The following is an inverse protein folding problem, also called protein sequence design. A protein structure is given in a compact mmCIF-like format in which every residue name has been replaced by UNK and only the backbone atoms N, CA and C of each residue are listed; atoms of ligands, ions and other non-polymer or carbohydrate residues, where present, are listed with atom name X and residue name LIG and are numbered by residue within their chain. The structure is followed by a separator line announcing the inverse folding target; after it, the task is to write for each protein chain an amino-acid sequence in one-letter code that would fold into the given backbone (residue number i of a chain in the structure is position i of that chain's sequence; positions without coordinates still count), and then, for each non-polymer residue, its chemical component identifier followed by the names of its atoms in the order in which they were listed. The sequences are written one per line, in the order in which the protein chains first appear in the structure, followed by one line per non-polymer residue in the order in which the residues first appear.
data_IF_375610847811
#
_entry.id   IF_375610847811
#
_cell.length_a   1.000
_cell.length_b   1.000
_cell.length_c   1.000
_cell.angle_alpha   90.00
_cell.angle_beta   90.00
_cell.angle_gamma   90.00
#
_symmetry.space_group_name_H-M   'P 1'
#
loop_
_entity.id
_entity.type
_entity.pdbx_description
1 polymer ?
#
# COMPACT_ATOMS: atom_id res chain seq x y z
N UNK A 1 7.31 -13.36 12.03
CA UNK A 1 8.79 -13.11 11.74
C UNK A 1 9.00 -12.66 10.42
N UNK A 2 9.96 -12.29 10.62
CA UNK A 2 10.20 -11.19 9.10
C UNK A 2 11.50 -12.06 8.59
N UNK A 3 11.20 -12.45 7.04
CA UNK A 3 12.54 -13.01 6.02
C UNK A 3 13.74 -11.88 6.28
N UNK A 4 14.82 -12.68 6.08
CA UNK A 4 16.08 -11.14 5.91
C UNK A 4 15.73 -10.84 4.53
N UNK A 5 15.15 -11.38 3.46
CA UNK A 5 14.86 -10.62 2.00
C UNK A 5 13.79 -9.72 2.52
N UNK A 6 12.31 -10.00 3.10
CA UNK A 6 11.53 -8.84 3.75
C UNK A 6 12.14 -7.99 4.57
N UNK A 7 13.13 -7.75 5.27
CA UNK A 7 13.84 -7.02 5.83
C UNK A 7 14.14 -5.74 4.80
N UNK A 8 15.13 -6.71 3.74
CA UNK A 8 15.63 -5.53 2.76
C UNK A 8 14.55 -5.17 1.67
N UNK A 9 13.53 -5.56 1.92
CA UNK A 9 12.66 -4.82 0.99
C UNK A 9 12.12 -3.41 1.68
N UNK A 10 11.83 -3.75 2.87
CA UNK A 10 11.56 -2.86 4.52
C UNK A 10 12.15 -1.57 4.36
N UNK A 11 13.82 -2.19 4.16
CA UNK A 11 14.53 -0.83 3.95
C UNK A 11 15.03 -0.07 2.99
N UNK A 12 14.60 -0.97 1.82
CA UNK A 12 14.69 -0.34 0.61
C UNK A 12 13.42 0.82 0.35
N UNK A 13 12.11 0.54 0.80
CA UNK A 13 11.16 2.00 1.01
C UNK A 13 11.78 2.38 1.99
N UNK A 14 12.32 2.22 3.30
CA UNK A 14 12.50 3.56 4.13
C UNK A 14 13.58 4.40 3.47
N UNK A 15 14.55 3.73 2.73
CA UNK A 15 15.82 4.49 2.41
C UNK A 15 14.90 5.33 0.67
N UNK A 16 13.98 4.82 -0.17
CA UNK A 16 13.67 4.76 -1.21
C UNK A 16 12.88 6.51 -0.73
N UNK A 17 11.85 6.49 0.60
CA UNK A 17 11.66 7.47 0.92
C UNK A 17 12.06 8.73 1.96
N UNK A 18 13.19 8.05 2.24
CA UNK A 18 14.00 9.34 2.97
C UNK A 18 14.84 10.25 2.00
N UNK A 19 15.12 9.67 0.75
CA UNK A 19 15.90 10.42 -0.50
C UNK A 19 14.79 10.70 -1.41
N UNK A 20 13.68 10.63 -1.71
CA UNK A 20 12.77 11.09 -2.62
C UNK A 20 12.04 12.50 -2.31
N UNK A 21 11.89 13.66 -3.59
CA UNK A 21 11.43 14.64 -2.70
C UNK A 21 9.72 14.74 -3.97
N UNK A 22 9.45 14.11 -4.62
CA UNK A 22 7.96 13.81 -5.47
C UNK A 22 6.87 12.95 -4.26
N UNK A 23 5.95 12.94 -4.07
CA UNK A 23 5.24 12.25 -4.12
C UNK A 23 5.38 10.45 -4.36
N UNK A 24 5.57 9.58 -3.96
CA UNK A 24 5.93 7.84 -3.99
C UNK A 24 4.91 7.69 -4.01
N UNK A 25 4.91 6.67 -5.24
CA UNK A 25 3.68 5.37 -4.34
C UNK A 25 4.41 3.92 -4.59
N UNK A 26 4.15 3.19 -3.51
CA UNK A 26 4.78 2.09 -2.94
C UNK A 26 4.13 0.88 -3.70
N UNK A 27 4.18 -0.16 -4.45
CA UNK A 27 3.31 -1.48 -4.76
C UNK A 27 4.61 -2.50 -4.18
N UNK A 28 3.24 -3.31 -3.42
CA UNK A 28 3.70 -4.45 -3.30
C UNK A 28 2.98 -5.56 -2.79
N UNK A 29 3.30 -7.04 -2.90
CA UNK A 29 2.61 -7.74 -2.58
C UNK A 29 1.83 -8.34 -1.38
N UNK A 30 2.36 -8.08 -0.37
CA UNK A 30 1.59 -7.88 0.92
C UNK A 30 1.23 -6.64 1.33
N UNK A 31 0.26 -6.84 2.23
CA UNK A 31 -0.18 -5.65 2.47
C UNK A 31 0.84 -4.93 3.58
N UNK A 32 0.77 -3.50 3.94
CA UNK A 32 1.26 -2.74 4.80
C UNK A 32 0.79 -2.52 6.06
N UNK A 33 -0.50 -2.61 6.22
CA UNK A 33 -1.29 -2.34 7.28
C UNK A 33 -2.06 -3.98 7.57
N UNK A 34 -2.34 -3.84 8.47
CA UNK A 34 -3.19 -4.95 9.37
C UNK A 34 -4.82 -4.55 9.24
N UNK A 35 -4.68 -3.75 9.12
CA UNK A 35 -6.30 -2.86 8.91
C UNK A 35 -6.94 -3.75 7.99
N UNK A 36 -6.35 -4.20 7.00
CA UNK A 36 -6.84 -5.54 5.40
C UNK A 36 -6.76 -6.87 6.04
N UNK A 37 -6.41 -7.32 7.07
CA UNK A 37 -6.38 -8.59 7.47
C UNK A 37 -7.49 -9.27 8.63
N UNK A 38 -7.95 -9.78 8.32
CA UNK A 38 -9.23 -10.61 9.01
C UNK A 38 -8.93 -10.66 10.52
N UNK A 39 -9.86 -10.44 11.53
CA UNK A 39 -9.36 -10.24 12.85
C UNK A 39 -8.84 -11.63 13.52
N UNK A 40 -9.83 -12.76 12.71
CA UNK A 40 -9.13 -13.59 13.36
C UNK A 40 -7.66 -14.66 13.20
N UNK A 41 -7.15 -13.83 12.10
CA UNK A 41 -5.80 -14.02 11.66
C UNK A 41 -4.63 -12.93 12.29
N UNK A 42 -5.28 -11.66 12.62
CA UNK A 42 -4.46 -10.76 13.08
C UNK A 42 -3.34 -11.11 14.55
N UNK A 43 -3.94 -12.38 15.22
CA UNK A 43 -3.05 -12.94 16.21
C UNK A 43 -2.65 -14.31 16.17
N UNK A 44 -2.54 -14.53 15.18
CA UNK A 44 -2.15 -16.02 14.78
C UNK A 44 -0.82 -15.98 13.82
N UNK A 45 0.20 -17.05 14.09
CA UNK A 45 1.55 -16.52 13.59
C UNK A 45 1.55 -16.33 11.52
N UNK A 46 0.47 -17.08 11.15
CA UNK A 46 -0.05 -16.76 9.62
C UNK A 46 -0.53 -15.29 9.72
N UNK A 47 -0.29 -14.52 10.45
CA UNK A 47 -0.75 -13.13 10.03
C UNK A 47 0.30 -12.84 9.13
N UNK A 48 1.73 -13.18 9.41
CA UNK A 48 2.85 -12.51 8.92
C UNK A 48 2.74 -13.25 7.27
N UNK A 49 2.15 -13.75 6.75
CA UNK A 49 1.70 -14.20 5.13
C UNK A 49 0.61 -13.25 4.60
N UNK A 50 -0.16 -12.42 5.21
CA UNK A 50 -1.32 -11.54 5.14
C UNK A 50 -1.23 -10.31 4.99
N UNK A 51 0.42 -10.01 5.94
CA UNK A 51 0.91 -8.44 5.62
C UNK A 51 1.49 -8.14 6.94
N UNK A 52 1.41 -6.68 6.89
CA UNK A 52 2.69 -6.37 8.23
C UNK A 52 1.94 -4.70 8.80
N UNK A 53 2.38 -4.74 9.68
CA UNK A 53 2.19 -3.12 10.45
C UNK A 53 3.33 -2.31 10.02
N UNK A 54 3.25 -1.43 8.73
CA UNK A 54 4.43 -0.91 8.39
C UNK A 54 3.79 0.67 8.04
N UNK A 55 2.79 0.83 9.43
CA UNK A 55 2.11 1.90 9.16
C UNK A 55 3.13 3.62 9.54
N UNK A 56 4.09 2.49 10.33
CA UNK A 56 5.50 3.87 11.08
C UNK A 56 5.85 4.63 9.42
N UNK A 57 6.01 4.16 8.61
CA UNK A 57 6.32 4.69 7.16
C UNK A 57 5.61 5.03 6.80
N UNK A 58 4.30 6.00 6.83
CA UNK A 58 3.25 6.68 6.49
C UNK A 58 3.39 7.92 6.97
N UNK A 59 4.12 8.44 6.26
CA UNK A 59 4.33 9.82 6.27
C UNK A 59 5.10 10.63 4.81
N UNK A 60 5.08 11.85 4.57
CA UNK A 60 5.28 12.04 3.13
C UNK A 60 6.70 11.84 3.03
N UNK A 61 7.53 11.49 1.52
CA UNK A 61 6.47 11.48 0.51
C UNK A 61 5.40 10.46 0.22
N UNK A 62 5.27 9.21 1.00
CA UNK A 62 4.46 8.67 0.77
C UNK A 62 2.96 9.14 -0.20
N UNK A 63 2.69 9.02 -0.82
CA UNK A 63 1.37 8.90 -1.21
C UNK A 63 -0.16 8.07 -1.13
N UNK A 64 0.43 7.16 -2.02
CA UNK A 64 -0.31 6.13 -2.38
C UNK A 64 0.77 4.15 -1.72
N UNK A 65 0.35 3.62 -1.19
CA UNK A 65 0.53 1.82 -1.37
C UNK A 65 -0.43 1.35 -1.89
N UNK A 66 0.36 0.16 -2.94
CA UNK A 66 -1.15 -0.80 -3.19
C UNK A 66 -0.06 -1.93 -3.41
N UNK A 67 -1.14 -2.73 -2.97
CA UNK A 67 -0.83 -4.29 -2.69
C UNK A 67 -1.64 -5.07 -3.11
N UNK A 68 -1.48 -6.54 -2.58
CA UNK A 68 -2.21 -7.47 -3.37
C UNK A 68 -2.39 -8.63 -2.19
N UNK A 69 -2.39 -9.74 -2.51
CA UNK A 69 -2.52 -10.77 -1.53
C UNK A 69 -3.28 -11.12 -1.55
N UNK A 70 -4.42 -9.88 -0.44
CA UNK A 70 -5.50 -9.78 0.10
C UNK A 70 -7.04 -10.40 -1.07
N UNK A 71 -7.48 -11.18 -1.18
CA UNK A 71 -8.31 -11.29 -2.28
C UNK A 71 -9.70 -10.36 -1.97
N UNK A 72 -9.69 -9.00 -1.69
CA UNK A 72 -10.41 -8.37 -1.36
C UNK A 72 -10.33 -6.78 -2.33
N UNK A 73 -11.16 -6.32 -2.64
CA UNK A 73 -11.00 -4.46 -2.69
C UNK A 73 -10.64 -3.88 -1.80
N UNK A 74 -9.87 -3.12 -1.96
CA UNK A 74 -9.73 -1.98 -0.72
C UNK A 74 -9.11 -0.85 -1.68
N UNK A 75 -10.16 0.34 -0.97
CA UNK A 75 -9.24 1.62 -1.36
C UNK A 75 -9.96 2.76 -0.20
N UNK A 76 -9.09 2.86 0.56
CA UNK A 76 -9.38 3.37 1.60
C UNK A 76 -7.63 4.22 2.07
N UNK A 77 -8.07 5.25 2.96
CA UNK A 77 -6.93 6.14 3.57
C UNK A 77 -6.57 6.11 4.83
N UNK A 78 -5.26 5.89 5.32
CA UNK A 78 -4.98 6.22 6.99
C UNK A 78 -4.39 7.57 6.86
N UNK A 79 -4.96 8.07 8.18
CA UNK A 79 -4.35 9.52 8.26
C UNK A 79 -3.18 9.11 9.46
N UNK A 80 -1.96 10.09 9.33
CA UNK A 80 -1.08 10.63 10.00
C UNK A 80 -1.00 11.40 10.71
N UNK A 81 -0.70 12.18 12.35
CA UNK A 81 -0.13 12.94 12.75
C UNK A 81 1.44 12.85 12.97
N UNK A 82 2.32 14.06 13.00
CA UNK A 82 3.55 13.52 13.00
C UNK A 82 3.92 15.46 13.80
N UNK A 83 4.55 15.38 14.53
CA UNK A 83 5.10 16.05 14.94
C UNK A 83 6.00 17.27 13.84
N UNK A 84 7.03 16.45 13.31
CA UNK A 84 7.97 16.78 12.09
C UNK A 84 6.98 16.49 10.91
N UNK A 85 6.46 15.92 10.78
CA UNK A 85 5.60 16.32 9.32
C UNK A 85 4.50 16.67 9.25
N UNK A 86 3.51 17.10 10.39
CA UNK A 86 2.32 17.22 10.03
C UNK A 86 1.29 16.38 9.81
N UNK A 87 -0.13 16.58 9.49
CA UNK A 87 -1.06 16.06 9.42
C UNK A 87 -1.45 15.73 7.92
N UNK A 88 -1.76 14.24 7.77
CA UNK A 88 -1.71 13.78 6.24
C UNK A 88 -2.23 12.53 5.95
N UNK A 89 -2.55 11.37 4.81
CA UNK A 89 -2.61 10.64 4.94
C UNK A 89 -2.01 9.81 3.61
N UNK A 90 -2.36 8.09 4.00
CA UNK A 90 -1.51 7.79 2.76
C UNK A 90 -2.52 6.90 2.18
N UNK A 91 -3.16 6.70 1.11
CA UNK A 91 -4.07 5.95 0.31
C UNK A 91 -3.48 4.59 0.15
N UNK A 92 -4.38 3.73 0.37
CA UNK A 92 -4.28 2.05 0.59
C UNK A 92 -5.02 1.34 -0.50
N UNK A 93 -4.43 0.82 -1.60
CA UNK A 93 -4.96 0.33 -2.88
C UNK A 93 -4.72 -1.26 -2.97
N UNK A 94 -6.20 -1.86 -3.25
CA UNK A 94 -5.93 -3.45 -3.63
C UNK A 94 -6.91 -3.50 -4.58
N UNK A 95 -6.35 -4.00 -5.87
CA UNK A 95 -7.65 -4.33 -6.76
C UNK A 95 -7.60 -5.98 -7.50
N UNK A 96 -7.46 -6.90 -6.60
CA UNK A 96 -7.27 -8.29 -6.67
C UNK A 96 -8.36 -9.22 -7.92
N UNK A 97 -7.35 -9.76 -8.44
CA UNK A 97 -8.14 -10.48 -9.24
C UNK A 97 -8.83 -11.77 -8.63
N UNK A 98 -7.45 -12.56 -7.64
CA UNK A 98 -8.06 -13.59 -7.22
C UNK A 98 -8.16 -15.22 -7.85
N UNK A 99 -8.33 -16.19 -7.08
CA UNK A 99 -8.13 -17.46 -8.00
C UNK A 99 -9.48 -16.86 -9.34
N UNK A 100 -8.92 -18.54 -9.64
CA UNK A 100 -10.09 -18.35 -10.82
C UNK A 100 -11.31 -18.69 -10.48
N UNK A 101 -10.91 -20.07 -9.28
CA UNK A 101 -12.64 -20.30 -8.55
C UNK A 101 -13.70 -19.25 -7.49
N UNK A 102 -12.64 -17.89 -7.77
CA UNK A 102 -13.56 -17.24 -6.71
C UNK A 102 -14.00 -15.72 -7.11
N UNK A 103 -15.13 -15.47 -6.94
CA UNK A 103 -16.37 -14.15 -7.06
C UNK A 103 -15.53 -12.96 -7.65
N UNK A 104 -14.30 -12.32 -7.85
CA UNK A 104 -13.71 -11.08 -7.30
C UNK A 104 -14.19 -10.56 -8.47
N UNK A 105 -14.90 -9.25 -8.69
CA UNK A 105 -14.83 -8.12 -10.04
C UNK A 105 -13.61 -7.22 -9.71
N UNK A 106 -12.62 -7.71 -10.12
CA UNK A 106 -11.80 -6.99 -10.26
C UNK A 106 -11.54 -5.93 -11.37
N UNK A 107 -11.28 -4.28 -11.23
CA UNK A 107 -11.78 -3.64 -12.20
C UNK A 107 -10.44 -3.20 -13.26
N UNK A 108 -10.65 -3.47 -14.40
CA UNK A 108 -9.56 -3.85 -15.23
C UNK A 108 -8.96 -2.32 -15.63
N UNK A 109 -10.07 -1.42 -15.44
CA UNK A 109 -9.63 0.00 -16.30
C UNK A 109 -9.58 1.22 -14.16
N UNK A 110 -9.41 0.59 -13.54
CA UNK A 110 -9.16 0.93 -12.65
C UNK A 110 -7.73 2.63 -12.48
N UNK A 111 -8.14 3.58 -12.44
CA UNK A 111 -7.08 4.47 -12.73
C UNK A 111 -7.10 5.35 -11.38
N UNK A 112 -6.02 5.96 -11.05
CA UNK A 112 -6.47 7.19 -9.87
C UNK A 112 -4.89 8.27 -10.14
N UNK A 113 -5.21 9.16 -9.76
CA UNK A 113 -4.32 10.61 -9.85
C UNK A 113 -3.34 10.65 -8.47
N UNK A 114 -1.84 11.07 -8.62
CA UNK A 114 -1.28 11.20 -7.60
C UNK A 114 -0.91 12.85 -7.99
N UNK A 115 -1.42 13.72 -6.97
CA UNK A 115 -0.80 14.82 -7.09
C UNK A 115 0.29 15.42 -6.01
N UNK A 116 1.20 16.48 -6.78
CA UNK A 116 2.54 16.82 -6.20
C UNK A 116 2.28 17.49 -4.73
N UNK A 117 0.86 17.81 -4.25
CA UNK A 117 0.36 18.75 -3.41
C UNK A 117 0.95 19.99 -3.34
N UNK A 118 2.44 20.37 -3.96
CA UNK A 118 3.11 21.47 -4.43
C UNK A 118 2.86 21.90 -5.34
N UNK A 119 2.29 21.17 -6.77
CA UNK A 119 2.61 22.13 -7.83
C UNK A 119 0.98 21.58 -8.74
N UNK A 120 0.09 21.48 -8.92
CA UNK A 120 -1.14 21.36 -9.92
C UNK A 120 -0.35 20.71 -10.89
N UNK A 121 0.61 21.12 -11.67
CA UNK A 121 1.31 21.21 -12.95
C UNK A 121 2.20 19.26 -12.86
N UNK A 122 2.35 18.53 -11.38
CA UNK A 122 3.31 17.44 -11.59
C UNK A 122 2.08 16.44 -11.09
N UNK A 123 1.07 15.97 -12.03
CA UNK A 123 0.22 15.23 -12.14
C UNK A 123 0.47 13.66 -12.95
N UNK A 124 0.23 12.80 -12.18
CA UNK A 124 0.73 11.26 -12.03
C UNK A 124 -0.74 10.21 -12.06
N UNK A 125 -0.51 10.13 -13.75
CA UNK A 125 -1.78 9.26 -13.76
C UNK A 125 -1.45 7.59 -13.57
N UNK A 126 -1.55 6.56 -12.90
CA UNK A 126 -0.93 5.47 -12.77
C UNK A 126 -2.68 4.25 -13.11
N UNK A 127 -2.43 3.40 -13.58
CA UNK A 127 -3.67 2.86 -13.84
C UNK A 127 -2.77 1.21 -13.14
N UNK A 128 -4.34 0.81 -13.06
CA UNK A 128 -3.91 -0.57 -12.31
C UNK A 128 -3.77 -1.82 -13.63
N UNK A 129 -3.09 -2.22 -13.82
CA UNK A 129 -2.76 -3.18 -14.83
C UNK A 129 -3.81 -4.52 -14.49
N UNK A 130 -3.87 -5.38 -14.51
CA UNK A 130 -4.63 -6.54 -13.84
C UNK A 130 -4.81 -6.66 -12.19
N UNK A 131 -5.59 -7.10 -12.20
CA UNK A 131 -5.56 -7.01 -10.56
C UNK A 131 -4.36 -7.57 -9.55
N UNK A 132 -3.92 -7.05 -8.50
CA UNK A 132 -2.62 -6.97 -8.21
C UNK A 132 -2.97 -8.53 -6.97
N UNK A 133 -3.05 -9.36 -8.04
CA UNK A 133 -2.88 -10.30 -6.83
C UNK A 133 -2.28 -11.06 -6.99
N UNK A 134 -2.21 -12.13 -5.96
CA UNK A 134 -1.07 -12.56 -5.22
C UNK A 134 -0.11 -13.15 -6.19
#
# INVERSE_FOLDING_TARGET
MISSEGKKDIEFVEQALGRAKEPVVVISHYPSTLRVVEENFRHKLTQFNYGQDLERLFRPPLHTWIFGHVHQKHDFSVPYSSTIYGNGKVRLLCNPYGYPNETIASDKTYVFQVDSNLNALNQVWVKYPYGMSY
#
